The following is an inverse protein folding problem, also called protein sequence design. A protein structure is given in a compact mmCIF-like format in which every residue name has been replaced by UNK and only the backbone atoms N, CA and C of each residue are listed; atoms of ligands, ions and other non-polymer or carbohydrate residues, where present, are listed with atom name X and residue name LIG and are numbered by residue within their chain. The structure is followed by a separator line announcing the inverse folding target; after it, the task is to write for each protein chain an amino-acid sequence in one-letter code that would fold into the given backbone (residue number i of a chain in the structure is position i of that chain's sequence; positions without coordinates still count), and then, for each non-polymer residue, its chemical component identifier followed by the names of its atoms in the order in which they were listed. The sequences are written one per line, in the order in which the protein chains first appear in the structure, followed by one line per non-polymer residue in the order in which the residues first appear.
data_IF_049105206939
#
_entry.id   IF_049105206939
#
_cell.length_a   1.000
_cell.length_b   1.000
_cell.length_c   1.000
_cell.angle_alpha   90.00
_cell.angle_beta   90.00
_cell.angle_gamma   90.00
#
_symmetry.space_group_name_H-M   'P 1'
#
loop_
_entity.id
_entity.type
_entity.pdbx_description
1 polymer ?
#
# COMPACT_ATOMS: atom_id res chain seq x y z
N UNK A 1 -7.82 -14.00 27.34
CA UNK A 1 -6.93 -13.79 26.18
C UNK A 1 -7.86 -14.47 25.42
N UNK A 2 -7.44 -15.80 25.24
CA UNK A 2 -8.43 -16.97 23.55
C UNK A 2 -9.92 -17.02 24.04
N UNK A 3 -10.64 -16.86 25.57
CA UNK A 3 -11.60 -16.77 25.36
C UNK A 3 -12.08 -15.71 24.79
N UNK A 4 -11.81 -14.57 24.55
CA UNK A 4 -12.10 -13.00 24.29
C UNK A 4 -12.35 -13.23 22.44
N UNK A 5 -11.39 -14.25 21.84
CA UNK A 5 -11.64 -14.41 20.60
C UNK A 5 -11.55 -16.28 19.70
N UNK A 6 -12.01 -16.99 20.68
CA UNK A 6 -12.12 -17.72 20.20
C UNK A 6 -13.76 -17.76 18.98
N UNK A 7 -13.35 -18.47 18.07
CA UNK A 7 -13.92 -18.96 16.87
C UNK A 7 -14.33 -17.78 16.02
N UNK A 8 -13.33 -16.75 16.25
CA UNK A 8 -14.21 -15.18 15.68
C UNK A 8 -12.58 -14.64 14.88
N UNK A 9 -12.25 -14.37 13.89
CA UNK A 9 -11.05 -13.36 13.39
C UNK A 9 -11.79 -11.79 14.00
N UNK A 10 -10.34 -10.65 13.79
CA UNK A 10 -10.23 -9.81 13.71
C UNK A 10 -11.32 -8.66 12.97
N UNK A 11 -12.38 -7.88 13.09
CA UNK A 11 -12.80 -7.24 11.77
C UNK A 11 -11.72 -6.66 11.06
N UNK A 12 -12.20 -7.14 9.88
CA UNK A 12 -11.02 -5.90 8.86
C UNK A 12 -11.86 -5.05 8.05
N UNK A 13 -11.26 -4.10 7.58
CA UNK A 13 -12.40 -2.54 6.82
C UNK A 13 -11.92 -3.04 5.90
N UNK A 14 -10.96 -3.55 5.07
CA UNK A 14 -11.01 -4.33 3.73
C UNK A 14 -9.70 -5.13 3.45
N UNK A 15 -9.69 -5.75 2.09
CA UNK A 15 -8.63 -6.82 1.88
C UNK A 15 -8.27 -6.45 0.90
N UNK A 16 -7.17 -6.35 1.69
CA UNK A 16 -5.39 -5.75 0.83
C UNK A 16 -4.86 -7.12 0.43
N UNK A 17 -4.46 -7.03 -0.76
CA UNK A 17 -3.57 -8.28 -1.63
C UNK A 17 -1.99 -7.73 -1.89
N UNK A 18 -1.30 -8.43 -1.01
CA UNK A 18 0.29 -7.78 -1.62
C UNK A 18 0.73 -9.10 -2.65
N UNK A 19 1.19 -8.07 -3.87
CA UNK A 19 1.20 -9.04 -4.81
C UNK A 19 3.08 -9.18 -5.17
N UNK A 20 3.12 -10.34 -5.21
CA UNK A 20 4.53 -11.12 -5.29
C UNK A 20 5.06 -12.21 -6.39
N UNK A 21 6.14 -12.56 -6.44
CA UNK A 21 6.56 -13.97 -7.41
C UNK A 21 6.89 -14.77 -6.51
N UNK A 22 6.60 -15.50 -5.35
CA UNK A 22 7.25 -16.27 -4.51
C UNK A 22 7.20 -17.59 -5.53
N UNK A 23 6.58 -18.56 -6.18
CA UNK A 23 6.52 -19.19 -6.87
C UNK A 23 7.78 -19.70 -7.85
N UNK A 24 8.43 -18.00 -8.48
CA UNK A 24 9.04 -18.57 -9.29
C UNK A 24 10.37 -18.00 -8.69
N UNK A 25 10.51 -17.83 -7.55
CA UNK A 25 11.65 -17.65 -6.50
C UNK A 25 12.84 -18.50 -6.70
N UNK A 26 12.67 -19.75 -6.50
CA UNK A 26 13.47 -21.03 -6.82
C UNK A 26 14.05 -20.80 -8.24
N UNK A 27 13.78 -20.14 -9.38
CA UNK A 27 14.67 -20.24 -10.46
C UNK A 27 15.26 -18.84 -10.40
N UNK A 28 15.04 -17.84 -9.39
CA UNK A 28 15.56 -16.85 -9.36
C UNK A 28 16.70 -16.55 -7.82
N UNK A 29 17.02 -17.83 -7.63
CA UNK A 29 17.01 -17.90 -5.86
C UNK A 29 18.21 -17.38 -5.83
N UNK A 30 19.11 -17.47 -6.92
CA UNK A 30 20.68 -16.70 -6.48
C UNK A 30 20.54 -14.89 -6.84
N UNK A 31 19.51 -14.61 -7.84
CA UNK A 31 19.32 -13.17 -7.94
C UNK A 31 18.91 -12.25 -6.75
N UNK A 32 17.78 -13.48 -6.18
CA UNK A 32 17.34 -12.65 -5.24
C UNK A 32 17.88 -12.43 -4.00
N UNK A 33 18.36 -13.56 -3.20
CA UNK A 33 19.29 -13.77 -2.60
C UNK A 33 20.26 -12.29 -2.26
N UNK A 34 20.78 -11.95 -3.46
CA UNK A 34 21.77 -11.03 -3.88
C UNK A 34 20.91 -9.60 -3.47
N UNK A 35 19.60 -9.66 -4.06
CA UNK A 35 18.56 -7.96 -4.01
C UNK A 35 18.55 -7.88 -3.04
N UNK A 36 17.48 -9.39 -2.22
CA UNK A 36 16.95 -9.24 -1.13
C UNK A 36 18.04 -8.86 0.03
N UNK A 37 19.33 -9.23 0.33
CA UNK A 37 20.07 -9.21 1.13
C UNK A 37 21.36 -7.91 1.10
N UNK A 38 21.31 -7.02 0.03
CA UNK A 38 22.72 -6.52 -0.39
C UNK A 38 22.04 -5.44 -0.61
N UNK A 39 20.46 -4.89 -1.43
CA UNK A 39 19.98 -3.44 -2.13
C UNK A 39 19.07 -3.17 -0.70
N UNK A 40 19.43 -1.92 -0.57
CA UNK A 40 18.27 -1.00 0.19
C UNK A 40 17.13 -1.39 -0.16
N UNK A 41 17.13 -1.44 -1.19
CA UNK A 41 15.45 -1.65 -2.27
C UNK A 41 14.42 -2.29 -1.32
N UNK A 42 14.87 -3.33 -0.35
CA UNK A 42 13.78 -3.85 0.19
C UNK A 42 13.33 -2.85 1.72
N UNK A 43 13.63 -1.75 1.50
CA UNK A 43 12.80 -0.72 2.65
C UNK A 43 11.79 -0.51 2.31
N UNK A 44 10.96 -0.39 1.11
CA UNK A 44 9.57 -0.08 0.91
C UNK A 44 8.85 -1.04 1.32
N UNK A 45 9.46 -2.68 0.91
CA UNK A 45 8.97 -3.60 0.93
C UNK A 45 8.45 -4.22 2.75
N UNK A 46 9.57 -4.12 3.14
CA UNK A 46 9.85 -4.34 4.61
C UNK A 46 9.03 -3.13 5.42
N UNK A 47 9.27 -2.05 5.22
CA UNK A 47 8.13 -1.06 5.80
C UNK A 47 6.07 -1.08 5.37
N UNK A 48 6.34 -1.54 4.12
CA UNK A 48 5.17 -1.86 3.99
C UNK A 48 4.80 -3.20 4.81
N UNK A 49 5.55 -4.01 5.13
CA UNK A 49 4.79 -5.14 6.09
C UNK A 49 4.74 -4.71 7.51
N UNK A 50 5.62 -3.74 8.01
CA UNK A 50 5.32 -3.33 8.80
C UNK A 50 4.11 -2.39 9.61
N UNK A 51 4.30 -1.67 8.37
CA UNK A 51 2.63 -0.88 8.28
C UNK A 51 1.19 -1.58 8.75
N UNK A 52 1.59 -2.46 7.35
CA UNK A 52 0.32 -3.19 7.80
C UNK A 52 0.13 -4.20 8.47
N UNK A 53 1.56 -4.58 9.55
CA UNK A 53 1.09 -5.59 11.26
C UNK A 53 0.12 -4.74 11.67
N UNK A 54 -0.53 -5.12 12.49
CA UNK A 54 -1.38 -4.35 13.38
C UNK A 54 -2.60 -3.37 12.88
N UNK A 55 -2.42 -3.32 11.35
CA UNK A 55 -3.46 -2.47 10.61
C UNK A 55 -5.15 -3.23 10.24
N UNK A 56 -6.52 -2.76 10.25
CA UNK A 56 -7.58 -3.08 10.13
C UNK A 56 -7.89 -3.82 9.05
N UNK A 57 -6.73 -4.46 8.43
CA UNK A 57 -6.83 -4.82 7.01
C UNK A 57 -7.13 -6.62 7.24
N UNK A 58 -7.68 -6.91 6.47
CA UNK A 58 -7.64 -8.59 5.99
C UNK A 58 -6.18 -8.66 4.59
N UNK A 59 -5.17 -8.58 5.26
CA UNK A 59 -3.79 -8.55 4.32
C UNK A 59 -3.66 -9.84 3.77
N UNK A 60 -3.63 -10.44 2.53
CA UNK A 60 -3.13 -11.44 1.88
C UNK A 60 -2.11 -11.42 0.71
N UNK A 61 -1.39 -12.50 0.79
CA UNK A 61 -0.31 -12.84 -0.27
C UNK A 61 -0.87 -13.23 -1.66
N UNK A 62 -0.72 -12.71 -2.20
CA UNK A 62 -1.24 -13.34 -4.01
C UNK A 62 0.18 -13.88 -4.91
N UNK A 63 0.00 -14.55 -5.57
CA UNK A 63 1.12 -14.77 -6.80
C UNK A 63 0.87 -14.23 -7.89
N UNK A 64 1.19 -14.15 -9.23
CA UNK A 64 1.40 -13.63 -10.38
C UNK A 64 0.81 -15.52 -10.83
N UNK A 65 1.31 -16.58 -10.40
CA UNK A 65 0.59 -17.64 -10.74
C UNK A 65 -0.42 -17.94 -10.65
N UNK A 66 -1.21 -17.68 -9.69
CA UNK A 66 -2.69 -17.62 -8.95
C UNK A 66 -3.71 -16.67 -9.75
N UNK A 67 -3.06 -15.41 -9.85
CA UNK A 67 -3.92 -14.86 -10.93
C UNK A 67 -3.82 -15.43 -12.44
N UNK A 68 -2.83 -16.11 -13.12
CA UNK A 68 -2.76 -16.55 -14.01
C UNK A 68 -4.01 -17.83 -13.90
N UNK A 69 -3.61 -18.63 -13.11
CA UNK A 69 -4.79 -19.91 -12.72
C UNK A 69 -6.26 -19.89 -12.35
N UNK A 70 -6.38 -18.29 -11.86
CA UNK A 70 -8.00 -18.08 -11.30
C UNK A 70 -8.07 -16.61 -11.15
N UNK A 71 -7.75 -15.42 -12.38
CA UNK A 71 -8.30 -14.78 -12.58
C UNK A 71 -9.87 -13.78 -11.19
N UNK A 72 -10.63 -15.06 -11.18
CA UNK A 72 -11.58 -14.56 -10.89
C UNK A 72 -11.43 -14.46 -9.44
N UNK A 73 -10.17 -15.07 -8.83
CA UNK A 73 -10.09 -14.47 -6.91
C UNK A 73 -9.54 -13.02 -6.72
N UNK A 74 -9.90 -12.39 -7.90
CA UNK A 74 -9.26 -11.05 -7.54
C UNK A 74 -10.93 -10.36 -7.35
N UNK A 75 -11.75 -10.77 -7.24
CA UNK A 75 -13.29 -10.58 -7.13
C UNK A 75 -13.57 -10.32 -5.43
N UNK A 76 -12.70 -10.66 -5.10
CA UNK A 76 -12.75 -10.88 -2.93
C UNK A 76 -11.18 -9.91 -2.73
N UNK A 77 -10.55 -9.38 -3.56
CA UNK A 77 -10.12 -8.51 -3.32
C UNK A 77 -10.77 -6.72 -3.40
N UNK A 78 -10.23 -5.97 -2.44
CA UNK A 78 -10.17 -4.53 -2.46
C UNK A 78 -8.85 -3.57 -3.26
N UNK A 79 -7.62 -3.95 -2.48
CA UNK A 79 -7.01 -3.16 -3.11
C UNK A 79 -5.62 -4.21 -3.49
N UNK A 80 -4.56 -4.28 -4.20
CA UNK A 80 -3.67 -4.99 -4.95
C UNK A 80 -2.59 -3.61 -4.34
N UNK A 81 -1.49 -4.30 -4.01
CA UNK A 81 -0.15 -3.61 -3.70
C UNK A 81 0.92 -4.24 -4.28
N UNK A 82 1.74 -4.36 -4.92
CA UNK A 82 2.93 -4.33 -6.11
C UNK A 82 4.32 -2.95 -5.53
N UNK A 83 5.32 -3.91 -4.20
CA UNK A 83 5.98 -2.94 -4.14
C UNK A 83 7.16 -3.68 -4.35
N UNK A 84 8.44 -2.20 -4.59
CA UNK A 84 9.38 -2.96 -4.67
C UNK A 84 10.34 -2.04 -6.37
N UNK A 85 11.64 -2.67 -6.38
CA UNK A 85 12.58 -1.83 -7.67
C UNK A 85 11.59 -3.32 -8.42
N UNK A 86 11.79 -2.44 -9.70
CA UNK A 86 11.67 -3.20 -11.17
C UNK A 86 12.44 -4.07 -11.32
N UNK A 87 12.33 -4.95 -12.49
CA UNK A 87 12.49 -6.57 -12.35
C UNK A 87 12.95 -7.39 -11.39
N UNK A 88 12.41 -7.36 -9.81
CA UNK A 88 12.66 -8.45 -8.87
C UNK A 88 11.45 -9.14 -8.60
N UNK A 89 11.63 -10.02 -7.52
CA UNK A 89 10.45 -11.34 -7.56
C UNK A 89 9.36 -10.55 -6.90
N UNK A 90 9.85 -9.43 -5.84
CA UNK A 90 8.75 -8.40 -5.40
C UNK A 90 7.97 -8.02 -6.21
N UNK A 91 8.02 -7.00 -7.60
CA UNK A 91 7.51 -6.53 -8.27
C UNK A 91 6.95 -7.51 -9.76
N UNK A 92 7.68 -8.40 -9.57
CA UNK A 92 7.10 -9.30 -10.73
C UNK A 92 8.07 -9.66 -12.41
N UNK A 93 9.10 -8.70 -12.13
CA UNK A 93 9.63 -8.98 -13.44
C UNK A 93 8.90 -9.08 -15.22
N UNK A 94 9.77 -10.24 -15.20
CA UNK A 94 8.78 -10.48 -16.81
C UNK A 94 7.55 -11.09 -16.63
N UNK A 95 6.69 -11.17 -15.49
CA UNK A 95 5.17 -11.44 -15.27
C UNK A 95 4.37 -10.39 -15.90
N UNK A 96 5.17 -8.96 -16.18
CA UNK A 96 4.33 -7.62 -16.58
C UNK A 96 4.41 -8.08 -18.28
N UNK A 97 4.81 -8.91 -19.28
CA UNK A 97 5.21 -9.55 -20.44
C UNK A 97 3.84 -10.39 -20.74
N UNK A 98 3.35 -10.62 -19.77
CA UNK A 98 1.95 -11.61 -19.43
C UNK A 98 0.69 -10.97 -20.32
N UNK A 99 -0.11 -10.82 -21.05
CA UNK A 99 -1.22 -10.61 -21.66
C UNK A 99 -2.20 -10.95 -20.61
N UNK A 100 -2.24 -12.18 -20.16
CA UNK A 100 -3.36 -12.74 -19.30
C UNK A 100 -3.19 -12.07 -17.54
N UNK A 101 -2.11 -11.99 -16.74
CA UNK A 101 -1.59 -11.05 -15.52
C UNK A 101 -2.12 -9.77 -15.59
N UNK A 102 -1.73 -9.46 -17.21
CA UNK A 102 -1.69 -7.34 -17.37
C UNK A 102 -2.90 -6.63 -17.63
N UNK A 103 -3.85 -7.78 -17.94
CA UNK A 103 -5.41 -7.87 -18.40
C UNK A 103 -6.10 -7.92 -17.10
N UNK A 104 -6.06 -9.06 -16.60
CA UNK A 104 -7.24 -9.34 -15.42
C UNK A 104 -6.63 -8.12 -14.17
N UNK A 105 -5.32 -8.04 -14.05
CA UNK A 105 -5.27 -6.22 -12.93
C UNK A 105 -5.89 -5.21 -13.43
N UNK A 106 -5.75 -5.28 -15.14
CA UNK A 106 -6.26 -3.42 -15.15
C UNK A 106 -7.96 -4.00 -15.68
N UNK A 107 -8.65 -5.18 -15.58
CA UNK A 107 -10.13 -5.58 -15.39
C UNK A 107 -10.78 -5.26 -14.64
N UNK A 108 -9.59 -5.64 -13.42
CA UNK A 108 -9.85 -5.80 -11.88
C UNK A 108 -9.82 -3.82 -11.46
N UNK A 109 -9.19 -3.42 -11.99
CA UNK A 109 -9.32 -1.84 -11.61
C UNK A 109 -10.14 -0.83 -12.20
N UNK A 110 -10.25 -1.08 -13.86
CA UNK A 110 -11.14 -0.60 -14.25
C UNK A 110 -12.54 -0.72 -13.88
N UNK A 111 -13.03 -2.09 -12.93
CA UNK A 111 -14.55 -2.56 -12.55
C UNK A 111 -14.39 -1.77 -10.97
N UNK A 112 -13.51 -1.08 -10.67
CA UNK A 112 -13.64 -0.30 -9.19
C UNK A 112 -12.63 -0.62 -8.14
N UNK A 113 -11.48 -1.75 -8.85
CA UNK A 113 -10.62 -2.28 -8.06
C UNK A 113 -9.35 -1.39 -7.50
N UNK A 114 -8.90 -1.21 -6.59
CA UNK A 114 -7.90 0.06 -6.21
C UNK A 114 -6.64 -1.06 -6.63
N UNK A 115 -5.63 -0.25 -6.89
CA UNK A 115 -4.41 -0.78 -7.25
C UNK A 115 -2.82 0.48 -6.65
N UNK A 116 -2.02 -0.30 -5.73
CA UNK A 116 -1.09 0.92 -5.30
C UNK A 116 0.44 0.42 -5.81
N UNK A 117 1.13 0.88 -6.28
CA UNK A 117 2.67 0.63 -6.66
C UNK A 117 3.43 1.60 -5.90
N UNK A 118 4.13 0.99 -5.52
CA UNK A 118 5.41 1.62 -4.63
C UNK A 118 7.08 1.14 -4.94
N UNK A 119 8.07 2.04 -5.58
CA UNK A 119 8.87 2.08 -5.72
C UNK A 119 8.92 2.50 -7.55
N UNK A 120 9.76 1.02 -8.14
CA UNK A 120 9.22 0.76 -9.69
C UNK A 120 8.00 -0.41 -9.60
N UNK A 121 6.69 0.32 -9.27
CA UNK A 121 5.84 -1.49 -9.71
C UNK A 121 5.48 -1.60 -10.46
N UNK A 122 5.17 -2.61 -11.71
CA UNK A 122 5.11 -3.38 -12.32
C UNK A 122 6.60 -2.66 -13.54
N UNK A 123 7.36 -2.80 -12.70
CA UNK A 123 8.91 -2.46 -13.52
C UNK A 123 9.42 -3.11 -14.33
N UNK A 124 9.21 -3.43 -15.80
CA UNK A 124 9.92 -4.39 -16.89
C UNK A 124 9.88 -3.65 -18.24
N UNK A 125 10.98 -3.48 -18.58
CA UNK A 125 11.29 -3.06 -19.81
C UNK A 125 10.95 -3.43 -21.41
N UNK A 126 9.32 -3.44 -21.81
CA UNK A 126 8.20 -4.47 -22.82
C UNK A 126 7.79 -3.07 -23.43
N UNK A 127 7.95 -3.54 -25.02
CA UNK A 127 6.63 -3.19 -25.75
C UNK A 127 7.15 -1.20 -25.46
N UNK A 128 8.69 -0.44 -25.38
CA UNK A 128 8.30 0.89 -24.97
C UNK A 128 7.99 1.27 -23.76
N UNK A 129 7.70 0.34 -22.81
CA UNK A 129 7.54 1.13 -21.62
C UNK A 129 8.25 0.35 -20.54
N UNK A 130 8.36 0.91 -19.14
CA UNK A 130 8.89 0.71 -18.09
C UNK A 130 7.98 0.13 -17.43
N UNK A 131 6.35 1.52 -17.23
CA UNK A 131 5.90 0.97 -15.99
C UNK A 131 4.66 0.57 -16.68
N UNK A 132 4.36 -1.44 -16.62
CA UNK A 132 3.46 -1.65 -17.31
C UNK A 132 2.39 -1.44 -17.36
N UNK A 133 1.59 -1.22 -16.03
CA UNK A 133 0.44 -0.39 -16.31
C UNK A 133 0.36 1.05 -15.80
N UNK A 134 1.29 1.55 -16.47
CA UNK A 134 1.39 3.13 -16.53
C UNK A 134 0.10 3.83 -16.96
N UNK A 135 -0.63 3.39 -16.89
CA UNK A 135 -2.39 3.65 -17.64
C UNK A 135 -3.13 3.79 -16.17
N UNK A 136 -2.86 2.85 -15.45
CA UNK A 136 -3.61 2.38 -14.45
C UNK A 136 -2.51 3.71 -12.80
N UNK A 137 -1.38 3.40 -12.92
CA UNK A 137 -0.50 4.52 -12.03
C UNK A 137 -0.47 5.69 -12.54
N UNK A 138 -0.61 6.26 -13.72
CA UNK A 138 -0.82 7.36 -14.15
C UNK A 138 0.49 8.09 -14.26
N UNK A 139 1.59 7.52 -14.66
CA UNK A 139 3.35 7.88 -14.19
C UNK A 139 3.86 6.69 -15.56
N UNK A 140 4.85 7.08 -15.85
CA UNK A 140 6.10 6.59 -16.53
C UNK A 140 7.47 6.36 -16.42
N UNK A 141 8.28 5.94 -16.84
CA UNK A 141 9.81 6.11 -16.55
C UNK A 141 10.27 6.49 -17.69
N UNK A 142 11.29 7.57 -17.60
CA UNK A 142 12.56 7.88 -18.72
C UNK A 142 13.58 7.22 -19.05
N UNK A 143 13.57 6.59 -19.57
CA UNK A 143 14.76 5.10 -19.93
C UNK A 143 15.76 5.41 -20.66
N UNK A 144 16.85 5.52 -20.72
CA UNK A 144 18.27 5.46 -21.37
C UNK A 144 18.77 6.63 -21.07
N UNK A 145 17.62 8.08 -20.92
CA UNK A 145 18.30 9.84 -20.53
C UNK A 145 17.67 9.95 -19.46
N UNK A 146 17.91 11.22 -18.71
CA UNK A 146 17.78 11.77 -17.82
C UNK A 146 16.21 12.50 -18.37
N UNK A 147 15.72 12.71 -17.27
CA UNK A 147 14.13 13.50 -17.53
C UNK A 147 14.60 14.84 -18.22
N UNK A 148 14.18 15.21 -19.32
CA UNK A 148 13.98 16.80 -19.70
C UNK A 148 12.82 17.67 -18.40
N UNK A 149 13.29 18.32 -17.44
CA UNK A 149 12.70 18.56 -16.79
C UNK A 149 12.22 19.90 -16.96
N UNK A 150 12.62 20.68 -18.03
CA UNK A 150 12.06 21.82 -18.16
C UNK A 150 11.08 21.78 -19.19
N UNK A 151 10.44 20.41 -19.37
CA UNK A 151 8.98 20.37 -19.91
C UNK A 151 7.84 20.39 -19.02
N UNK A 152 8.26 20.07 -17.87
CA UNK A 152 7.13 19.62 -16.85
C UNK A 152 7.61 20.82 -15.78
N UNK A 153 6.30 21.18 -15.69
CA UNK A 153 5.34 22.20 -14.73
C UNK A 153 4.40 21.76 -13.67
N UNK A 154 4.89 20.84 -12.74
CA UNK A 154 3.56 20.22 -11.94
C UNK A 154 3.23 21.04 -11.09
N UNK A 155 1.66 20.45 -10.58
CA UNK A 155 1.19 21.62 -9.70
C UNK A 155 0.78 20.01 -8.70
N UNK A 156 0.72 20.49 -7.16
CA UNK A 156 1.07 19.66 -6.25
C UNK A 156 -0.15 19.99 -5.70
N UNK A 157 -1.31 19.02 -5.26
CA UNK A 157 -2.84 18.93 -5.09
C UNK A 157 -2.78 18.35 -3.69
N UNK A 158 -3.42 19.17 -2.92
CA UNK A 158 -4.08 18.62 -1.55
C UNK A 158 -5.01 17.58 -1.96
N UNK A 159 -4.73 16.42 -1.51
CA UNK A 159 -5.46 14.99 -1.70
C UNK A 159 -5.54 14.63 -0.05
N UNK A 160 -6.76 13.84 -0.02
CA UNK A 160 -7.35 12.75 1.03
C UNK A 160 -5.93 11.94 1.71
N UNK A 161 -4.77 11.67 0.78
CA UNK A 161 -3.78 10.45 0.75
C UNK A 161 -2.63 11.35 1.79
N UNK A 162 -2.69 12.97 1.83
CA UNK A 162 -2.00 13.82 2.53
C UNK A 162 -1.96 15.06 3.28
N UNK A 163 -3.41 15.15 3.07
CA UNK A 163 -4.28 16.27 4.13
C UNK A 163 -3.96 16.14 5.64
N UNK A 164 -3.45 15.52 5.92
CA UNK A 164 -3.10 15.59 7.81
C UNK A 164 -1.51 14.89 7.61
N UNK A 165 -0.69 15.06 6.57
CA UNK A 165 0.70 15.00 6.93
C UNK A 165 1.18 16.11 7.23
N UNK A 166 1.61 16.26 8.48
CA UNK A 166 2.15 17.62 9.09
C UNK A 166 3.76 18.57 9.06
N UNK A 167 4.40 17.35 7.44
CA UNK A 167 5.90 17.75 7.20
C UNK A 167 5.94 16.79 5.55
N UNK A 168 6.73 16.52 5.02
CA UNK A 168 7.37 15.88 4.07
C UNK A 168 7.09 14.91 4.29
N UNK A 169 6.46 13.84 2.77
CA UNK A 169 6.35 12.36 3.11
C UNK A 169 7.84 11.61 2.85
N UNK A 170 8.61 10.72 3.66
CA UNK A 170 9.46 10.40 3.38
C UNK A 170 9.66 9.27 3.11
N UNK A 171 10.36 9.48 1.28
CA UNK A 171 10.40 8.31 0.13
C UNK A 171 11.77 8.14 -0.07
N UNK A 172 12.96 8.13 1.01
CA UNK A 172 13.61 7.10 1.29
C UNK A 172 14.78 7.43 -0.14
N UNK A 173 15.22 6.75 -0.69
CA UNK A 173 16.08 7.00 -1.82
C UNK A 173 15.32 7.75 -3.36
N UNK A 174 13.58 7.43 -3.44
CA UNK A 174 12.93 7.67 -4.03
C UNK A 174 13.26 7.00 -5.58
N UNK A 175 12.63 7.34 -6.55
CA UNK A 175 12.80 7.23 -7.77
C UNK A 175 13.15 7.76 -8.74
N UNK A 176 14.02 7.77 -9.92
CA UNK A 176 14.34 9.01 -10.74
C UNK A 176 13.96 8.92 -12.02
N UNK A 177 13.78 10.09 -12.96
CA UNK A 177 12.96 9.68 -14.18
C UNK A 177 12.05 9.47 -14.19
N UNK A 178 11.14 9.69 -13.40
CA UNK A 178 9.59 9.52 -13.02
C UNK A 178 8.68 10.79 -13.57
N UNK A 179 7.73 10.83 -14.42
CA UNK A 179 7.07 11.75 -14.75
C UNK A 179 5.27 11.44 -14.94
N UNK A 180 4.58 12.02 -15.14
CA UNK A 180 3.15 11.97 -14.95
C UNK A 180 2.34 11.61 -16.35
N UNK A 181 1.93 10.75 -16.90
CA UNK A 181 0.70 11.31 -17.75
C UNK A 181 0.04 12.17 -17.96
N UNK A 182 -0.68 12.43 -18.98
CA UNK A 182 -2.20 13.24 -18.55
C UNK A 182 -3.23 12.54 -17.51
N UNK A 183 -3.57 13.76 -17.43
CA UNK A 183 -4.81 13.54 -16.13
C UNK A 183 -4.88 12.88 -14.95
N UNK A 184 -3.21 12.70 -14.87
CA UNK A 184 -2.86 12.52 -13.40
C UNK A 184 -2.79 13.37 -12.17
N UNK A 185 -3.27 13.53 -11.14
CA UNK A 185 -2.87 14.33 -10.22
C UNK A 185 -1.84 13.98 -9.54
N UNK A 186 -1.10 15.15 -9.32
CA UNK A 186 0.41 14.81 -8.51
C UNK A 186 -0.04 14.85 -7.08
N UNK A 187 0.77 14.61 -6.21
CA UNK A 187 0.49 14.67 -4.67
C UNK A 187 1.91 15.21 -3.75
N UNK A 188 2.93 14.87 -4.67
CA UNK A 188 4.21 15.20 -4.32
C UNK A 188 5.43 15.34 -5.70
N UNK A 189 6.14 15.96 -5.11
CA UNK A 189 7.27 15.91 -6.27
C UNK A 189 8.41 16.52 -5.98
N UNK A 190 9.76 16.41 -6.40
CA UNK A 190 11.35 16.70 -6.19
C UNK A 190 11.96 16.77 -7.14
N UNK A 191 12.25 18.36 -7.49
CA UNK A 191 12.95 18.50 -8.34
C UNK A 191 12.62 18.14 -9.68
N UNK A 192 10.95 18.63 -9.71
CA UNK A 192 9.99 18.16 -11.08
C UNK A 192 9.89 16.91 -11.47
N UNK A 193 10.18 15.84 -10.60
CA UNK A 193 10.45 14.71 -10.82
C UNK A 193 9.19 14.04 -9.79
N UNK A 194 8.21 13.18 -10.23
CA UNK A 194 6.59 12.46 -9.62
C UNK A 194 7.27 11.60 -8.45
N UNK A 195 6.75 11.94 -7.21
CA UNK A 195 7.05 11.21 -5.80
C UNK A 195 5.95 10.27 -5.55
N UNK A 196 4.69 10.93 -6.03
CA UNK A 196 3.55 10.62 -5.52
C UNK A 196 2.34 10.86 -6.28
N UNK A 197 1.47 10.38 -7.03
CA UNK A 197 0.50 10.87 -7.61
C UNK A 197 -0.64 9.71 -7.61
N UNK A 198 -1.66 10.42 -8.12
CA UNK A 198 -3.01 9.38 -8.05
C UNK A 198 -4.10 9.82 -9.47
N UNK A 199 -4.42 8.16 -9.96
CA UNK A 199 -4.80 8.43 -10.99
C UNK A 199 -6.36 7.52 -11.28
N UNK A 200 -7.53 8.00 -11.77
CA UNK A 200 -8.63 6.96 -12.07
C UNK A 200 -8.49 6.46 -13.43
N UNK A 201 -8.97 5.35 -13.45
CA UNK A 201 -8.79 3.67 -14.46
C UNK A 201 -10.20 3.61 -14.37
N UNK A 202 -10.87 4.17 -15.23
CA UNK A 202 -12.55 3.32 -14.98
C UNK A 202 -13.17 3.73 -13.60
N UNK A 203 -13.73 2.76 -13.46
CA UNK A 203 -14.52 3.08 -11.79
C UNK A 203 -13.48 2.89 -10.77
N UNK A 204 -12.06 2.54 -11.34
CA UNK A 204 -11.26 2.11 -10.18
C UNK A 204 -10.07 3.38 -10.23
N UNK A 205 -9.17 2.98 -9.13
CA UNK A 205 -7.78 4.04 -8.20
C UNK A 205 -6.60 3.37 -8.67
N UNK A 206 -5.67 4.04 -8.91
CA UNK A 206 -4.46 4.14 -8.93
C UNK A 206 -3.28 4.90 -8.15
N UNK A 207 -2.32 4.31 -6.99
CA UNK A 207 -1.84 5.26 -6.63
C UNK A 207 -0.46 4.96 -6.90
N UNK A 208 0.78 5.74 -7.06
CA UNK A 208 1.89 5.59 -7.41
C UNK A 208 2.44 6.63 -6.17
N UNK A 209 3.61 5.67 -5.47
CA UNK A 209 4.40 6.20 -4.32
C UNK A 209 6.07 5.74 -5.03
N UNK A 210 7.22 6.84 -4.98
CA UNK A 210 8.26 6.47 -5.40
C UNK A 210 9.37 5.87 -4.21
N UNK A 211 9.09 5.61 -2.89
CA UNK A 211 9.10 5.18 -1.66
C UNK A 211 8.62 4.79 -0.55
N UNK A 212 8.23 4.71 0.41
CA UNK A 212 8.09 4.09 1.45
C UNK A 212 8.07 3.26 2.61
N UNK A 213 9.75 3.80 2.98
CA UNK A 213 10.25 3.13 4.16
C UNK A 213 9.40 3.58 5.51
N UNK A 214 9.21 2.42 6.16
CA UNK A 214 8.47 2.40 7.77
C UNK A 214 8.77 3.84 8.22
N UNK A 215 8.02 4.18 8.76
CA UNK A 215 7.78 5.46 9.60
C UNK A 215 6.44 5.72 10.35
N UNK A 216 5.87 6.40 11.30
CA UNK A 216 4.66 6.32 11.47
C UNK A 216 3.82 7.68 10.33
N UNK A 217 4.35 8.47 9.79
CA UNK A 217 3.63 9.25 8.84
C UNK A 217 3.92 8.64 7.57
N UNK A 218 4.30 7.65 6.95
CA UNK A 218 4.14 6.90 6.25
C UNK A 218 3.36 6.13 6.30
N UNK A 219 3.15 5.25 7.44
CA UNK A 219 1.86 4.55 7.79
C UNK A 219 0.49 4.71 7.47
N UNK A 220 0.28 6.33 7.86
CA UNK A 220 -0.56 6.95 7.52
C UNK A 220 -1.01 7.54 6.72
N UNK A 221 0.03 7.28 5.53
CA UNK A 221 0.07 7.66 3.94
C UNK A 221 -0.61 6.87 3.40
N UNK A 222 0.07 5.21 3.84
CA UNK A 222 -0.15 4.05 3.58
C UNK A 222 -1.57 3.79 3.80
N UNK A 223 -2.03 3.63 4.72
CA UNK A 223 -3.53 3.57 5.48
C UNK A 223 -4.33 4.51 4.33
N UNK A 224 -4.05 5.87 4.50
CA UNK A 224 -5.21 6.92 3.60
C UNK A 224 -4.83 6.50 2.35
N UNK A 225 -3.88 5.84 1.70
CA UNK A 225 -3.98 5.55 0.06
C UNK A 225 -4.61 4.41 -0.12
N UNK A 226 -4.62 3.23 1.11
CA UNK A 226 -5.67 2.05 0.66
C UNK A 226 -7.27 2.11 0.99
N UNK A 227 -7.24 3.12 1.66
CA UNK A 227 -8.73 3.34 2.05
C UNK A 227 -9.28 4.24 0.81
N UNK A 228 -8.37 5.57 0.06
CA UNK A 228 -8.53 5.79 -1.65
C UNK A 228 -9.05 4.86 -2.44
N UNK A 229 -7.86 3.90 -2.37
CA UNK A 229 -8.12 3.33 -3.45
C UNK A 229 -9.28 2.31 -3.70
N UNK A 230 -9.68 2.04 -2.12
CA UNK A 230 -11.19 1.02 -2.16
C UNK A 230 -12.47 1.89 -2.33
N UNK A 231 -11.67 3.16 -2.12
CA UNK A 231 -13.59 4.14 -2.15
C UNK A 231 -13.80 3.67 -0.75
N UNK A 232 -13.12 3.92 0.05
CA UNK A 232 -13.77 3.78 1.72
C UNK A 232 -13.14 4.69 2.31
N UNK A 233 -12.85 6.24 2.61
CA UNK A 233 -12.45 7.40 2.90
C UNK A 233 -12.98 7.51 4.02
N UNK A 234 -14.67 7.08 3.97
CA UNK A 234 -15.49 7.56 5.44
C UNK A 234 -15.04 6.50 6.95
N UNK A 235 -14.75 5.79 6.34
CA UNK A 235 -14.24 4.30 7.59
C UNK A 235 -12.54 4.61 7.74
N UNK A 236 -12.52 5.94 7.75
CA UNK A 236 -11.00 6.14 8.17
C UNK A 236 -10.40 6.05 9.72
N UNK A 237 -12.24 6.41 10.28
CA UNK A 237 -11.91 6.39 11.38
C UNK A 237 -12.87 5.13 12.19
N UNK A 238 -13.01 4.16 11.74
CA UNK A 238 -13.87 2.73 12.01
C UNK A 238 -12.56 1.76 13.04
N UNK A 239 -13.04 1.68 14.31
CA UNK A 239 -11.78 0.34 14.66
C UNK A 239 -10.26 0.65 15.10
N UNK A 240 -9.50 2.29 15.40
CA UNK A 240 -8.64 2.84 15.07
C UNK A 240 -8.29 3.52 16.28
N UNK A 241 -7.12 3.76 15.75
CA UNK A 241 -6.40 4.55 17.04
C UNK A 241 -5.36 6.04 16.45
N UNK A 242 -5.38 6.55 17.02
CA UNK A 242 -4.73 8.37 16.57
C UNK A 242 -3.56 8.16 16.80
N UNK A 243 -2.88 6.68 17.55
CA UNK A 243 -1.57 6.78 17.58
C UNK A 243 -1.23 5.78 16.99
N UNK A 244 -0.07 5.61 16.16
CA UNK A 244 -0.34 3.81 15.29
C UNK A 244 0.51 3.37 16.20
N UNK A 245 1.22 3.30 17.33
CA UNK A 245 1.80 2.82 18.14
C UNK A 245 0.92 1.82 19.02
N UNK A 246 -0.59 2.12 19.05
CA UNK A 246 -1.58 1.82 19.76
C UNK A 246 -2.71 0.91 18.61
N UNK A 247 -2.81 -0.40 18.46
CA UNK A 247 -3.97 -1.03 17.59
C UNK A 247 -4.80 -1.49 18.04
N UNK A 248 -6.29 -1.24 17.22
CA UNK A 248 -7.48 -1.32 18.02
C UNK A 248 -7.48 -2.39 16.76
N UNK A 249 -8.35 -3.88 17.69
CA UNK A 249 -9.09 -4.76 17.25
C UNK A 249 -10.23 -5.28 17.64
N UNK A 250 -11.17 -5.59 16.71
CA UNK A 250 -12.64 -5.57 16.79
C UNK A 250 -12.79 -7.30 16.74
N UNK A 251 -13.41 -7.92 17.49
CA UNK A 251 -14.45 -9.16 17.88
C UNK A 251 -15.58 -8.75 17.50
N UNK A 252 -16.33 -8.57 16.50
CA UNK A 252 -17.76 -7.69 16.52
C UNK A 252 -18.49 -9.28 17.09
N UNK A 253 -18.47 -10.58 16.60
CA UNK A 253 -19.06 -11.82 16.80
C UNK A 253 -18.98 -12.13 18.43
N UNK A 254 -18.42 -11.85 19.05
CA UNK A 254 -18.02 -11.61 20.26
C UNK A 254 -18.11 -10.60 21.14
N UNK A 255 -18.83 -9.52 20.62
CA UNK A 255 -19.34 -8.39 21.17
C UNK A 255 -17.98 -7.68 21.90
N UNK A 256 -16.92 -7.77 21.25
CA UNK A 256 -15.66 -7.21 21.88
C UNK A 256 -14.78 -6.61 21.16
N UNK A 257 -13.91 -5.60 21.99
CA UNK A 257 -12.56 -5.19 21.15
C UNK A 257 -11.65 -5.29 21.90
N UNK A 258 -10.38 -4.99 21.92
CA UNK A 258 -9.14 -4.94 22.71
C UNK A 258 -8.59 -3.82 22.01
N UNK A 259 -7.35 -3.06 22.61
CA UNK A 259 -6.49 -2.14 22.25
C UNK A 259 -5.22 -2.55 22.80
N UNK A 260 -4.29 -2.13 22.22
CA UNK A 260 -3.09 -2.89 21.95
C UNK A 260 -1.83 -1.48 22.44
N UNK A 261 -1.35 -1.66 23.32
CA UNK A 261 -0.08 -0.71 23.20
C UNK A 261 1.31 -1.80 23.00
N UNK A 262 2.32 -1.69 21.57
CA UNK A 262 3.51 -2.29 21.11
C UNK A 262 4.03 -1.97 21.66
N UNK A 263 4.17 -0.86 22.25
CA UNK A 263 5.62 -0.21 22.87
C UNK A 263 5.88 -0.36 24.12
N UNK A 264 7.22 -0.34 24.85
CA UNK A 264 7.76 -0.40 25.59
C UNK A 264 7.78 1.15 27.02
N UNK A 265 7.26 1.94 25.87
CA UNK A 265 7.33 3.48 26.35
C UNK A 265 5.21 3.46 26.77
N UNK A 266 5.07 4.56 27.67
CA UNK A 266 3.31 4.89 27.67
C UNK A 266 3.34 5.72 26.69
N UNK A 267 1.48 5.01 26.21
CA UNK A 267 0.87 5.98 24.55
C UNK A 267 0.02 6.41 25.41
N UNK A 268 -0.26 7.81 24.83
CA UNK A 268 -1.82 8.44 25.02
C UNK A 268 -2.10 8.40 23.32
N UNK A 269 -3.69 8.21 23.31
CA UNK A 269 -4.59 7.97 21.69
C UNK A 269 -6.08 8.41 22.33
N UNK A 270 -6.55 9.15 20.65
CA UNK A 270 -7.90 8.82 20.82
C UNK A 270 -8.63 7.65 19.82
N UNK A 271 -8.83 6.55 20.28
CA UNK A 271 -9.50 5.46 20.07
C UNK A 271 -11.01 5.80 19.42
N UNK A 272 -11.36 5.23 18.47
CA UNK A 272 -12.00 5.51 17.24
C UNK A 272 -13.09 3.76 17.44
N UNK A 273 -14.06 3.90 18.00
CA UNK A 273 -15.12 2.67 17.75
C UNK A 273 -15.86 2.45 15.98
N UNK A 274 -16.77 1.02 16.24
CA UNK A 274 -17.01 0.94 14.97
C UNK A 274 -18.44 1.73 14.72
N UNK A 275 -18.58 2.54 15.23
CA UNK A 275 -20.20 3.55 15.18
C UNK A 275 -19.53 5.02 14.93
N UNK A 276 -17.96 4.85 15.11
CA UNK A 276 -17.27 6.80 15.06
C UNK A 276 -17.57 7.55 16.43
N UNK A 277 -18.04 6.74 16.94
CA UNK A 277 -17.51 7.55 18.76
C UNK A 277 -16.07 7.08 18.84
N UNK A 278 -15.79 8.20 20.12
CA UNK A 278 -14.49 8.42 20.29
C UNK A 278 -14.42 8.43 21.63
N UNK A 279 -13.17 8.35 22.20
CA UNK A 279 -12.91 8.57 23.90
C UNK A 279 -11.16 8.62 23.35
N UNK A 280 -10.81 9.45 25.01
CA UNK A 280 -9.03 9.62 24.96
C UNK A 280 -8.89 8.44 25.76
N UNK A 281 -7.67 7.57 25.33
CA UNK A 281 -6.84 6.58 26.47
C UNK A 281 -5.85 6.61 26.63
N UNK A 282 -5.19 6.57 27.95
CA UNK A 282 -3.61 6.51 28.07
C UNK A 282 -3.57 5.12 28.27
N UNK A 283 -2.50 4.78 27.66
CA UNK A 283 -2.27 3.14 28.11
C UNK A 283 -0.49 3.04 28.66
N UNK A 284 -0.23 2.09 29.79
CA UNK A 284 1.40 1.57 29.64
C UNK A 284 2.06 0.65 28.90
N UNK A 285 3.12 0.35 29.15
CA UNK A 285 3.84 0.18 28.04
C UNK A 285 3.22 -1.22 28.19
N UNK A 286 3.38 -2.06 26.84
CA UNK A 286 2.82 -3.73 26.55
C UNK A 286 1.77 -3.34 27.15
N UNK A 287 0.38 -2.55 27.61
CA UNK A 287 -0.82 -2.58 28.00
C UNK A 287 -1.75 -3.38 26.88
N UNK A 288 -2.62 -4.37 27.33
CA UNK A 288 -3.37 -4.50 26.57
C UNK A 288 -4.90 -4.44 26.89
N UNK A 289 -6.17 -3.83 26.92
CA UNK A 289 -7.04 -3.53 27.50
C UNK A 289 -7.92 -3.83 26.38
N UNK A 290 -8.98 -5.20 27.14
CA UNK A 290 -9.95 -5.70 26.85
C UNK A 290 -11.65 -4.87 27.52
N UNK A 291 -12.22 -4.58 26.03
CA UNK A 291 -13.91 -3.53 26.49
C UNK A 291 -14.70 -3.95 25.54
N UNK A 292 -15.91 -3.69 25.74
CA UNK A 292 -17.05 -4.12 25.45
C UNK A 292 -17.51 -3.47 24.25
N UNK A 293 -18.29 -3.72 23.23
CA UNK A 293 -18.68 -3.62 21.94
C UNK A 293 -20.28 -2.47 22.45
#
# INVERSE_FOLDING_TARGET
LYENIKGTTPYCVKTVAVLNCWGKMRAWGNHMVHHAIYHKQNYSYAGIMEALSGAPFDVRFITFDDIRKNPDMLKDIDVILNVGDGDTAYTGGDNWTDETIVSAINEFVYNGGGFIGIGEPTGHQWEGKYIQLRSVLGVERENGFDLNKDKYNWEEHTHFITEDCKGDVDFGEGKKNMYALPDTTILRQIDKEVQMAVNSFGEGRGVYISGLPYSFENSRVLYRAILWAAHDEENLHRWFSSNYNVEVHAYVKNGKYCIVNNTYEPQDTVVYKGDGTSFNLHMEANEIIWKEI
#
